data_IF_084730641315
#
_entry.id   IF_084730641315
#
_cell.length_a   1.000
_cell.length_b   1.000
_cell.length_c   1.000
_cell.angle_alpha   90.00
_cell.angle_beta   90.00
_cell.angle_gamma   90.00
#
_symmetry.space_group_name_H-M   'P 1'
#
loop_
_entity.id
_entity.type
_entity.pdbx_description
1 polymer ?
#
# COMPACT_ATOMS: atom_id res chain seq x y z
N UNK A 1 -22.44 -15.32 11.02
CA UNK A 1 -23.18 -15.62 9.46
C UNK A 1 -24.40 -14.84 9.76
N UNK A 2 -24.72 -13.05 9.85
CA UNK A 2 -26.16 -12.86 9.01
C UNK A 2 -26.54 -13.29 7.98
N UNK A 3 -27.82 -14.27 7.98
CA UNK A 3 -28.56 -14.45 6.85
C UNK A 3 -28.35 -13.14 5.37
N UNK A 4 -28.33 -13.73 3.95
CA UNK A 4 -28.90 -12.51 3.92
C UNK A 4 -30.44 -11.95 3.68
N UNK A 5 -30.77 -10.98 3.75
CA UNK A 5 -31.62 -10.46 4.20
C UNK A 5 -32.73 -10.61 2.33
N UNK A 6 -33.71 -11.45 2.54
CA UNK A 6 -34.31 -11.85 1.42
C UNK A 6 -35.44 -11.00 1.24
N UNK A 7 -35.38 -9.67 2.13
CA UNK A 7 -36.72 -8.89 1.78
C UNK A 7 -36.73 -7.92 0.43
N UNK A 8 -37.72 -8.00 -0.14
CA UNK A 8 -37.97 -7.12 -1.75
C UNK A 8 -37.05 -5.66 -1.27
N UNK A 9 -36.74 -5.04 0.20
CA UNK A 9 -36.44 -3.51 -0.11
C UNK A 9 -34.66 -4.16 -0.27
N UNK A 10 -33.93 -5.49 0.35
CA UNK A 10 -32.48 -5.57 0.07
C UNK A 10 -32.67 -6.10 -1.93
N UNK A 11 -33.80 -6.64 -2.06
CA UNK A 11 -33.43 -6.61 -3.59
C UNK A 11 -33.15 -5.57 -4.61
N UNK A 12 -34.31 -4.27 -4.26
CA UNK A 12 -34.59 -3.04 -4.81
C UNK A 12 -32.54 -2.58 -4.57
N UNK A 13 -31.97 -2.39 -3.04
CA UNK A 13 -30.51 -2.16 -3.15
C UNK A 13 -29.56 -2.84 -3.58
N UNK A 14 -29.70 -4.07 -3.99
CA UNK A 14 -28.93 -4.56 -4.74
C UNK A 14 -28.63 -4.36 -6.01
N UNK A 15 -29.80 -4.60 -6.36
CA UNK A 15 -30.26 -3.78 -7.82
C UNK A 15 -29.31 -2.63 -8.41
N UNK A 16 -29.24 -1.50 -7.45
CA UNK A 16 -28.40 -0.51 -7.39
C UNK A 16 -26.92 -0.48 -7.16
N UNK A 17 -26.58 -1.38 -7.16
CA UNK A 17 -24.92 -1.85 -6.40
C UNK A 17 -23.96 -1.41 -6.82
N UNK A 18 -24.07 -1.84 -8.67
CA UNK A 18 -23.00 -0.68 -9.60
C UNK A 18 -22.78 0.87 -9.38
N UNK A 19 -23.94 1.09 -9.41
CA UNK A 19 -24.31 2.41 -9.55
C UNK A 19 -23.32 3.30 -8.34
N UNK A 20 -23.54 2.48 -6.90
CA UNK A 20 -23.23 3.26 -5.56
C UNK A 20 -21.61 2.98 -5.86
N UNK A 21 -21.22 1.94 -6.22
CA UNK A 21 -19.62 1.68 -6.17
C UNK A 21 -18.96 2.48 -7.15
N UNK A 22 -19.83 2.75 -8.45
CA UNK A 22 -19.46 3.67 -9.23
C UNK A 22 -19.06 5.11 -8.73
N UNK A 23 -20.10 5.58 -7.95
CA UNK A 23 -21.01 6.58 -8.05
C UNK A 23 -19.38 7.09 -6.90
N UNK A 24 -19.10 6.14 -5.68
CA UNK A 24 -17.79 6.43 -4.50
C UNK A 24 -16.46 6.48 -5.49
N UNK A 25 -16.18 6.05 -6.52
CA UNK A 25 -15.20 6.39 -7.04
C UNK A 25 -14.90 7.99 -7.86
N UNK A 26 -15.76 8.60 -7.62
CA UNK A 26 -15.86 10.24 -8.34
C UNK A 26 -15.37 11.20 -6.87
N UNK A 27 -14.38 12.12 -7.28
CA UNK A 27 -13.73 13.01 -6.41
C UNK A 27 -15.68 13.67 -5.56
N UNK A 28 -15.12 13.98 -4.05
CA UNK A 28 -15.78 14.78 -3.42
C UNK A 28 -17.21 13.79 -3.11
N UNK A 29 -17.08 12.43 -3.29
CA UNK A 29 -18.71 11.68 -2.70
C UNK A 29 -18.30 11.25 -1.94
N UNK A 30 -19.11 10.85 -0.77
CA UNK A 30 -19.24 10.13 0.66
C UNK A 30 -20.31 9.10 0.77
N UNK A 31 -19.64 8.13 1.63
CA UNK A 31 -21.21 7.41 1.94
C UNK A 31 -22.55 8.42 2.34
N UNK A 32 -21.85 8.90 3.10
CA UNK A 32 -23.00 9.87 4.40
C UNK A 32 -23.91 10.38 2.84
N UNK A 33 -23.52 11.28 1.93
CA UNK A 33 -24.37 11.52 0.75
C UNK A 33 -24.94 10.82 -0.13
N UNK A 34 -24.20 9.77 -0.54
CA UNK A 34 -25.08 8.72 -1.43
C UNK A 34 -26.04 7.94 -0.47
N UNK A 35 -26.35 7.65 0.71
CA UNK A 35 -26.82 7.27 2.12
C UNK A 35 -28.03 8.61 1.40
N UNK A 36 -28.29 9.25 2.12
CA UNK A 36 -29.43 10.60 1.81
C UNK A 36 -30.07 10.66 0.28
N UNK A 37 -28.98 10.51 -0.60
CA UNK A 37 -29.50 10.65 -2.01
C UNK A 37 -30.40 8.88 -2.07
N UNK A 38 -30.29 7.68 -1.82
CA UNK A 38 -30.86 6.56 -1.35
C UNK A 38 -32.07 7.10 -0.71
N UNK A 39 -31.81 7.01 0.82
CA UNK A 39 -33.09 7.68 1.28
C UNK A 39 -34.35 8.55 0.60
N UNK A 40 -34.05 9.60 -0.09
CA UNK A 40 -34.60 10.21 -0.85
C UNK A 40 -35.83 9.29 -1.68
N UNK A 41 -34.86 8.40 -2.34
CA UNK A 41 -35.46 7.70 -3.24
C UNK A 41 -36.38 6.76 -2.70
N UNK A 42 -35.76 6.32 -1.77
CA UNK A 42 -36.87 5.11 -1.12
C UNK A 42 -37.74 5.44 -0.23
N UNK A 43 -37.28 6.98 0.47
CA UNK A 43 -38.69 7.19 1.09
C UNK A 43 -38.36 6.03 2.45
N UNK A 44 -39.43 5.70 3.18
CA UNK A 44 -39.89 4.93 4.47
C UNK A 44 -39.18 3.56 4.05
N UNK A 45 -39.07 2.95 3.24
CA UNK A 45 -38.29 2.04 2.91
C UNK A 45 -36.89 2.09 2.58
N UNK A 46 -36.18 3.16 3.18
CA UNK A 46 -34.99 3.54 2.82
C UNK A 46 -34.10 2.62 4.42
N UNK A 47 -32.66 1.53 4.17
CA UNK A 47 -32.18 1.40 5.28
C UNK A 47 -31.97 2.91 6.19
N UNK A 48 -31.30 2.07 7.35
CA UNK A 48 -30.58 3.32 7.97
C UNK A 48 -29.54 3.26 7.46
N UNK A 49 -28.59 4.49 7.86
CA UNK A 49 -27.23 4.57 7.65
C UNK A 49 -26.11 3.87 7.64
N UNK A 50 -26.46 2.95 9.24
CA UNK A 50 -25.61 2.24 9.64
C UNK A 50 -25.83 0.61 8.59
N UNK A 51 -27.20 0.26 8.00
CA UNK A 51 -27.06 -0.76 7.11
C UNK A 51 -26.82 -0.59 6.05
N UNK A 52 -27.40 0.80 5.36
CA UNK A 52 -26.70 0.84 3.89
C UNK A 52 -25.01 0.87 3.81
N UNK A 53 -24.45 1.75 4.88
CA UNK A 53 -23.23 1.60 5.03
C UNK A 53 -22.32 0.18 4.88
N UNK A 54 -23.02 -0.49 5.76
CA UNK A 54 -22.44 -2.20 6.23
C UNK A 54 -22.46 -2.98 4.66
N UNK A 55 -23.92 -2.82 3.56
CA UNK A 55 -24.17 -3.23 2.52
C UNK A 55 -23.14 -2.76 1.49
N UNK A 56 -22.86 -1.60 1.35
CA UNK A 56 -21.87 -0.72 0.37
C UNK A 56 -20.40 -1.72 1.22
N UNK A 57 -19.77 -1.11 2.11
CA UNK A 57 -18.75 -2.02 2.53
C UNK A 57 -18.43 -3.34 2.29
N UNK A 58 -19.55 -3.95 2.61
CA UNK A 58 -19.81 -5.43 1.56
C UNK A 58 -19.00 -5.88 0.49
N UNK A 59 -19.67 -4.68 -0.79
CA UNK A 59 -19.41 -4.92 -1.87
C UNK A 59 -18.17 -4.50 -2.27
N UNK A 60 -17.83 -3.55 -1.42
CA UNK A 60 -16.47 -3.20 -1.98
C UNK A 60 -15.12 -3.69 -1.25
N UNK A 61 -15.38 -4.66 -0.52
CA UNK A 61 -14.58 -5.66 0.08
C UNK A 61 -14.44 -6.47 -0.99
N UNK A 62 -15.68 -7.04 -1.84
CA UNK A 62 -15.61 -8.09 -2.58
C UNK A 62 -15.30 -7.82 -3.98
N UNK A 63 -15.36 -6.62 -3.95
CA UNK A 63 -14.66 -6.12 -5.40
C UNK A 63 -13.53 -5.82 -5.24
N UNK A 64 -12.37 -5.33 -4.07
CA UNK A 64 -11.46 -5.35 -4.04
C UNK A 64 -11.26 -7.06 -4.01
N UNK A 65 -10.71 -7.53 -5.48
CA UNK A 65 -9.93 -8.83 -5.35
C UNK A 65 -8.46 -8.49 -5.11
N UNK A 66 -8.28 -8.68 -4.43
CA UNK A 66 -6.59 -8.38 -3.76
C UNK A 66 -6.04 -9.43 -4.72
N UNK A 67 -5.38 -9.03 -5.70
CA UNK A 67 -4.42 -10.03 -6.10
C UNK A 67 -3.15 -10.55 -5.51
N UNK A 68 -3.38 -11.21 -4.13
CA UNK A 68 -2.40 -11.97 -4.06
C UNK A 68 -1.63 -12.74 -4.81
N UNK A 69 -0.19 -11.93 -5.19
CA UNK A 69 0.91 -12.68 -5.71
C UNK A 69 0.95 -13.23 -4.73
N UNK A 70 0.93 -14.73 -4.99
CA UNK A 70 1.91 -15.79 -4.25
C UNK A 70 3.14 -15.60 -4.35
N UNK A 71 4.09 -14.90 -3.26
CA UNK A 71 5.35 -15.03 -3.48
C UNK A 71 6.05 -17.01 -2.63
N UNK A 72 7.16 -16.90 -3.39
CA UNK A 72 7.93 -18.08 -3.16
C UNK A 72 9.04 -17.52 -2.40
N UNK A 73 9.31 -18.50 -1.31
CA UNK A 73 10.55 -18.42 -0.65
C UNK A 73 11.95 -17.67 -1.24
N UNK A 74 12.54 -16.89 -1.08
CA UNK A 74 13.49 -16.06 -1.56
C UNK A 74 13.53 -15.92 -3.10
N UNK A 75 12.50 -15.54 -3.55
CA UNK A 75 11.64 -15.16 -4.96
C UNK A 75 12.41 -13.55 -4.54
N UNK A 76 11.94 -12.62 -4.19
CA UNK A 76 11.72 -11.27 -3.97
C UNK A 76 11.97 -10.50 -2.14
N UNK A 77 12.56 -9.83 -2.80
CA UNK A 77 12.86 -8.74 -1.67
C UNK A 77 12.00 -7.17 -1.84
N UNK A 78 11.16 -6.87 -1.30
CA UNK A 78 10.33 -5.66 -1.42
C UNK A 78 11.12 -4.29 -0.40
N UNK A 79 11.37 -3.37 -1.13
CA UNK A 79 12.41 -2.36 -0.17
C UNK A 79 11.54 -0.95 -0.58
N UNK A 80 11.36 0.14 0.41
CA UNK A 80 10.53 0.79 -0.05
C UNK A 80 10.98 2.25 1.49
N UNK A 81 10.66 3.16 1.15
CA UNK A 81 10.94 4.30 2.24
C UNK A 81 9.23 4.46 2.91
N UNK A 82 9.02 4.48 4.47
CA UNK A 82 7.99 5.01 5.46
C UNK A 82 7.69 6.24 4.89
N UNK A 83 6.44 6.64 4.72
CA UNK A 83 6.00 7.64 4.33
C UNK A 83 6.54 8.92 5.14
N UNK A 84 5.77 8.51 6.33
CA UNK A 84 6.63 9.93 7.82
C UNK A 84 7.64 9.18 7.89
N UNK A 85 8.69 10.94 8.21
CA UNK A 85 9.33 11.12 8.97
C UNK A 85 10.18 10.75 10.47
N UNK A 86 10.86 9.88 10.52
CA UNK A 86 10.97 9.81 12.06
C UNK A 86 11.93 11.07 12.60
N UNK A 87 11.12 11.87 13.60
CA UNK A 87 11.88 12.81 14.68
C UNK A 87 13.04 12.10 16.02
N UNK A 88 13.88 12.42 16.15
CA UNK A 88 14.86 12.04 17.31
C UNK A 88 15.91 13.69 17.66
N UNK A 89 15.94 13.21 18.96
CA UNK A 89 16.57 14.63 19.16
C UNK A 89 18.29 13.72 19.35
N UNK A 90 19.13 14.59 18.86
CA UNK A 90 20.64 14.55 18.50
C UNK A 90 21.34 14.98 19.67
N UNK A 91 21.51 13.81 20.31
CA UNK A 91 22.76 14.19 21.80
C UNK A 91 23.21 15.07 22.13
N UNK A 92 24.22 15.47 21.04
CA UNK A 92 25.07 16.39 20.77
C UNK A 92 24.92 18.17 21.03
N UNK A 93 24.14 18.29 20.36
CA UNK A 93 23.77 19.65 19.35
C UNK A 93 22.14 19.54 20.63
N UNK A 94 21.42 19.02 21.22
CA UNK A 94 20.03 18.97 21.64
C UNK A 94 18.93 19.30 20.64
N UNK A 95 19.35 19.06 19.30
CA UNK A 95 18.54 19.72 18.63
C UNK A 95 17.63 18.72 17.86
N UNK A 96 16.07 18.92 17.46
CA UNK A 96 15.42 17.79 17.06
C UNK A 96 15.97 17.75 15.21
N UNK A 97 16.09 16.52 15.12
CA UNK A 97 16.33 16.11 13.57
C UNK A 97 15.70 14.97 13.21
N UNK A 98 15.36 14.83 11.61
CA UNK A 98 14.47 14.34 11.21
C UNK A 98 15.47 12.75 10.38
N UNK A 99 14.78 11.66 10.15
CA UNK A 99 15.46 10.91 9.84
C UNK A 99 14.07 10.11 8.52
N UNK A 100 14.54 9.19 7.42
CA UNK A 100 13.74 8.11 6.96
C UNK A 100 14.35 7.20 7.27
N UNK A 101 13.10 6.33 6.96
CA UNK A 101 13.20 4.96 7.43
C UNK A 101 13.43 4.57 6.18
N UNK A 102 14.04 3.03 5.99
CA UNK A 102 13.88 2.25 5.18
C UNK A 102 13.52 1.09 5.35
N UNK A 103 12.38 0.20 4.50
CA UNK A 103 11.63 -0.63 4.74
C UNK A 103 12.18 -1.72 3.84
N UNK A 104 12.51 -3.05 4.39
CA UNK A 104 12.72 -4.09 3.06
C UNK A 104 12.31 -5.34 3.89
N UNK A 105 11.17 -6.13 3.33
CA UNK A 105 10.25 -6.94 3.57
C UNK A 105 10.35 -7.97 2.45
N UNK A 106 10.15 -9.65 3.02
CA UNK A 106 10.26 -10.56 2.63
C UNK A 106 8.83 -11.26 2.68
N UNK A 107 7.97 -10.84 1.51
CA UNK A 107 6.37 -11.11 1.24
C UNK A 107 6.14 -12.42 1.49
N UNK A 108 7.31 -13.67 1.49
CA UNK A 108 6.70 -14.97 1.60
C UNK A 108 6.55 -15.38 3.69
N UNK A 109 7.56 -14.93 3.80
CA UNK A 109 7.62 -14.90 5.36
C UNK A 109 7.35 -13.99 6.41
N UNK A 110 6.83 -12.61 5.68
CA UNK A 110 6.58 -11.26 6.22
C UNK A 110 8.03 -11.07 7.37
N UNK A 111 9.12 -11.63 6.94
CA UNK A 111 10.36 -10.95 7.47
C UNK A 111 10.47 -9.29 6.94
N UNK A 112 10.84 -9.02 8.12
CA UNK A 112 10.66 -6.97 8.35
C UNK A 112 12.09 -6.89 8.74
N UNK A 113 13.04 -6.16 7.82
CA UNK A 113 14.12 -5.53 8.65
C UNK A 113 13.94 -4.26 7.93
N UNK A 114 13.99 -2.96 9.20
CA UNK A 114 14.19 -1.61 8.64
C UNK A 114 15.28 -0.89 9.71
N UNK A 115 15.51 0.36 9.20
CA UNK A 115 16.82 0.79 9.75
C UNK A 115 16.53 2.27 9.28
N UNK A 116 17.05 3.36 10.37
CA UNK A 116 16.81 5.50 10.46
C UNK A 116 18.23 5.39 9.75
N UNK A 117 17.68 6.25 8.48
CA UNK A 117 18.60 7.15 7.20
C UNK A 117 18.68 8.41 7.31
N UNK A 118 19.65 8.98 7.49
CA UNK A 118 19.91 10.31 7.62
C UNK A 118 19.35 11.07 6.26
N UNK A 119 19.16 10.41 5.31
CA UNK A 119 18.48 11.24 3.93
C UNK A 119 18.46 9.56 3.07
N UNK A 120 17.40 9.89 2.32
CA UNK A 120 17.10 8.73 1.05
C UNK A 120 18.01 8.76 -0.15
N UNK A 121 19.23 9.24 0.12
CA UNK A 121 20.58 9.33 -0.97
C UNK A 121 20.70 7.77 -1.88
N UNK A 122 21.02 8.00 -2.74
CA UNK A 122 21.70 6.50 -3.87
C UNK A 122 22.36 5.45 -2.92
N UNK A 123 23.12 6.69 -1.84
CA UNK A 123 24.41 5.39 -1.37
C UNK A 123 23.68 4.76 0.14
N UNK A 124 22.85 5.87 0.89
CA UNK A 124 22.14 5.19 2.08
C UNK A 124 20.98 3.74 1.71
N UNK A 125 20.48 4.03 0.57
CA UNK A 125 19.47 3.55 -0.01
C UNK A 125 20.21 2.08 -0.43
N UNK A 126 21.20 1.72 -1.37
CA UNK A 126 22.38 0.85 -1.58
C UNK A 126 22.96 0.38 -0.04
N UNK A 127 23.72 0.84 0.76
CA UNK A 127 24.26 0.46 1.51
C UNK A 127 23.07 -0.05 2.51
N UNK A 128 21.77 0.38 2.47
CA UNK A 128 20.65 -0.34 3.31
C UNK A 128 20.10 -1.72 3.42
N UNK A 129 19.98 -1.23 1.75
CA UNK A 129 20.24 -2.78 0.95
C UNK A 129 21.02 -3.44 1.70
N UNK A 130 21.92 -3.20 1.14
CA UNK A 130 23.36 -4.64 1.68
C UNK A 130 23.21 -4.75 3.16
N UNK A 131 22.98 -4.00 3.85
CA UNK A 131 22.67 -4.21 5.64
C UNK A 131 21.25 -5.11 5.72
N UNK A 132 20.56 -4.87 4.84
CA UNK A 132 19.23 -6.10 5.18
C UNK A 132 19.84 -7.48 4.53
N UNK A 133 20.24 -7.55 3.21
CA UNK A 133 20.54 -8.63 2.76
C UNK A 133 21.49 -9.58 4.24
N UNK A 134 22.23 -8.66 4.45
CA UNK A 134 23.11 -9.25 5.49
C UNK A 134 22.25 -9.96 6.51
N UNK A 135 21.52 -9.26 7.32
CA UNK A 135 20.62 -9.33 8.28
C UNK A 135 19.43 -10.51 7.75
N UNK A 136 19.04 -10.77 6.91
CA UNK A 136 18.44 -11.54 5.91
C UNK A 136 19.38 -13.16 6.22
N UNK A 137 20.18 -13.11 5.94
CA UNK A 137 21.60 -13.87 5.47
C UNK A 137 21.32 -15.42 4.47
N UNK A 138 20.99 -14.15 3.14
CA UNK A 138 20.75 -14.52 2.05
C UNK A 138 20.27 -13.59 0.66
N UNK A 139 20.14 -13.82 0.07
CA UNK A 139 20.47 -12.95 -1.23
C UNK A 139 18.53 -13.71 -2.19
N UNK A 140 18.02 -12.76 -1.98
CA UNK A 140 16.60 -13.05 -2.74
C UNK A 140 17.09 -13.10 -4.42
N UNK A 141 16.48 -13.76 -5.30
CA UNK A 141 16.39 -13.61 -7.05
C UNK A 141 15.93 -12.04 -7.24
N UNK A 142 15.18 -11.43 -6.65
CA UNK A 142 14.44 -9.76 -7.07
C UNK A 142 14.61 -8.92 -6.06
N UNK A 143 14.86 -7.86 -6.02
CA UNK A 143 14.75 -6.62 -5.65
C UNK A 143 14.04 -5.72 -6.19
N UNK A 144 12.94 -5.58 -5.52
CA UNK A 144 11.83 -5.01 -5.82
C UNK A 144 11.34 -2.95 -5.03
N UNK A 145 11.81 -2.30 -5.76
CA UNK A 145 11.76 -0.89 -4.98
C UNK A 145 10.64 -0.05 -5.51
N UNK A 146 9.99 0.87 -5.24
CA UNK A 146 8.72 2.09 -5.51
C UNK A 146 9.62 2.79 -5.71
N UNK A 147 10.30 3.16 -5.06
CA UNK A 147 11.47 4.64 -5.35
C UNK A 147 12.11 4.53 -5.73
N UNK A 148 11.92 4.60 -7.46
CA UNK A 148 13.22 4.89 -8.18
C UNK A 148 13.64 5.98 -9.11
N UNK A 149 13.59 6.74 -8.21
CA UNK A 149 14.28 8.08 -7.89
C UNK A 149 15.91 7.81 -7.06
N UNK A 150 15.95 6.73 -6.11
CA UNK A 150 17.21 6.54 -5.88
C UNK A 150 18.26 5.77 -6.78
N UNK A 151 17.28 4.61 -7.09
CA UNK A 151 18.15 3.30 -8.48
C UNK A 151 18.03 3.56 -9.67
N UNK A 152 17.64 4.52 -10.31
CA UNK A 152 17.32 4.87 -11.73
C UNK A 152 17.89 6.47 -12.35
N UNK A 153 18.95 6.21 -13.13
CA UNK A 153 19.55 7.19 -13.44
C UNK A 153 18.35 8.27 -14.78
N UNK A 154 17.54 7.15 -15.07
CA UNK A 154 16.84 7.58 -16.26
C UNK A 154 15.94 6.97 -16.22
N UNK A 155 14.61 7.22 -15.67
CA UNK A 155 13.25 6.58 -15.73
C UNK A 155 13.09 6.81 -17.44
N UNK A 156 12.79 5.66 -17.89
CA UNK A 156 12.23 5.10 -19.25
C UNK A 156 11.10 4.02 -18.54
N UNK A 157 9.72 4.02 -19.63
CA UNK A 157 8.98 2.81 -19.51
C UNK A 157 9.59 1.57 -19.74
N UNK A 158 10.57 1.81 -20.96
CA UNK A 158 10.78 0.12 -21.23
C UNK A 158 12.00 -0.03 -20.78
N UNK A 159 12.89 0.54 -20.72
CA UNK A 159 14.28 0.12 -20.16
C UNK A 159 15.25 1.38 -19.32
N UNK A 160 14.78 1.30 -18.06
CA UNK A 160 15.45 2.15 -16.70
C UNK A 160 16.85 1.86 -16.83
N UNK A 161 17.48 2.76 -17.16
CA UNK A 161 18.71 2.70 -16.51
C UNK A 161 19.10 2.85 -15.04
N UNK A 162 19.74 1.90 -14.72
CA UNK A 162 20.34 1.49 -13.52
C UNK A 162 21.46 2.78 -12.85
N UNK A 163 21.31 3.41 -11.92
CA UNK A 163 22.38 4.09 -11.29
C UNK A 163 23.72 3.06 -11.10
N UNK A 164 24.72 3.63 -11.40
CA UNK A 164 25.98 3.00 -11.45
C UNK A 164 26.20 2.06 -10.35
N UNK A 165 25.87 2.71 -8.77
CA UNK A 165 25.85 1.82 -7.35
C UNK A 165 25.22 0.95 -7.52
N UNK A 166 23.63 0.88 -7.87
CA UNK A 166 22.76 -0.04 -7.88
C UNK A 166 23.62 -1.00 -8.94
N UNK A 167 23.83 -0.96 -9.77
CA UNK A 167 24.63 -1.91 -11.32
C UNK A 167 25.87 -2.49 -10.21
N UNK A 168 26.67 -2.10 -9.49
CA UNK A 168 27.78 -2.88 -8.68
C UNK A 168 27.35 -3.56 -7.44
N UNK A 169 26.18 -3.08 -7.12
CA UNK A 169 25.18 -4.17 -6.12
C UNK A 169 24.54 -5.39 -6.93
N UNK A 170 24.39 -5.20 -8.04
CA UNK A 170 23.90 -6.17 -8.65
C UNK A 170 24.98 -7.40 -8.91
N UNK A 171 26.09 -6.93 -9.14
CA UNK A 171 27.22 -7.15 -9.53
C UNK A 171 27.94 -8.35 -8.30
N UNK A 172 28.08 -7.72 -6.96
CA UNK A 172 28.35 -8.12 -6.38
C UNK A 172 27.27 -9.28 -5.62
N UNK A 173 26.33 -8.70 -5.35
CA UNK A 173 25.15 -10.25 -5.04
C UNK A 173 24.73 -11.25 -6.27
#
# INVERSE_FOLDING_TARGET
>A
YKEEDNSTRFARLKARKEHYLRSLTRKHMTKQLLWEQYKEEEGDNAYSNSQFSYYLHKWESQQKTVMVLGSKPGERLEVDYAGDKLKYIDKESGEIKQCDVLVCVLPYSDLIYCEAQEDQSQMNFVEGIGRSLHYIGNVPKLIISDNLKSGIKTPDKYEPKLTELCEQMSLYY
#
